data_IF_773414191962
#
_entry.id   IF_773414191962
#
_cell.length_a   1.000
_cell.length_b   1.000
_cell.length_c   1.000
_cell.angle_alpha   90.00
_cell.angle_beta   90.00
_cell.angle_gamma   90.00
#
_symmetry.space_group_name_H-M   'P 1'
#
loop_
_entity.id
_entity.type
_entity.pdbx_description
1 polymer ?
#
# COMPACT_ATOMS: atom_id res chain seq x y z
N UNK A 1 25.19 -4.14 -8.39
CA UNK A 1 24.23 -3.39 -8.09
C UNK A 1 23.20 -2.86 -9.56
N UNK A 2 22.39 -3.84 -10.03
CA UNK A 2 21.35 -3.20 -10.69
C UNK A 2 20.51 -2.17 -10.31
N UNK A 3 21.26 -1.38 -10.86
CA UNK A 3 20.22 0.53 -10.48
C UNK A 3 18.98 0.30 -11.57
N UNK A 4 17.86 -0.90 -11.31
CA UNK A 4 17.05 -0.80 -12.07
C UNK A 4 15.73 0.85 -12.16
N UNK A 5 15.24 1.11 -13.11
CA UNK A 5 14.92 2.47 -12.19
C UNK A 5 13.38 2.11 -11.73
N UNK A 6 13.35 3.25 -10.95
CA UNK A 6 11.75 3.00 -9.52
C UNK A 6 10.35 2.81 -10.57
N UNK A 7 9.95 2.14 -10.65
CA UNK A 7 8.45 1.65 -11.17
C UNK A 7 7.04 2.93 -10.84
N UNK A 8 7.61 3.74 -9.76
CA UNK A 8 6.98 4.81 -9.04
C UNK A 8 7.97 5.67 -8.55
N UNK A 9 7.43 6.83 -8.41
CA UNK A 9 8.92 7.65 -7.73
C UNK A 9 8.35 9.37 -7.57
N UNK A 10 8.93 9.68 -6.75
CA UNK A 10 8.59 11.08 -6.02
C UNK A 10 9.88 11.79 -6.50
N UNK A 11 9.95 13.03 -6.96
CA UNK A 11 10.87 14.06 -6.82
C UNK A 11 10.47 15.68 -6.73
N UNK A 12 11.35 16.07 -5.57
CA UNK A 12 10.62 17.10 -5.32
C UNK A 12 9.29 17.64 -4.37
N UNK A 13 8.64 16.38 -3.81
CA UNK A 13 7.36 16.80 -3.91
C UNK A 13 7.05 17.30 -2.42
N UNK A 14 5.96 18.57 -2.39
CA UNK A 14 5.61 19.00 -2.00
C UNK A 14 3.90 19.14 -1.73
N UNK A 15 3.28 18.92 -0.48
CA UNK A 15 1.84 19.14 -0.14
C UNK A 15 1.30 19.80 0.77
N UNK A 16 0.55 20.35 0.19
CA UNK A 16 -0.32 21.64 1.30
C UNK A 16 -1.94 20.63 1.91
N UNK A 17 -2.67 21.06 2.99
CA UNK A 17 -3.87 20.62 2.94
C UNK A 17 -4.34 21.69 3.79
N UNK A 18 -4.94 22.86 2.65
CA UNK A 18 -5.45 23.69 2.94
C UNK A 18 -4.41 24.88 2.81
N UNK A 19 -4.26 25.50 4.33
CA UNK A 19 -3.05 26.59 4.95
C UNK A 19 -1.71 25.70 5.56
N UNK A 20 -2.21 23.80 6.02
CA UNK A 20 -0.88 23.55 6.53
C UNK A 20 -0.15 22.62 5.65
N UNK A 21 0.81 23.28 5.49
CA UNK A 21 2.14 22.01 4.78
C UNK A 21 2.16 21.07 5.39
N UNK A 22 2.21 19.64 4.94
CA UNK A 22 1.85 17.92 5.11
C UNK A 22 3.25 17.52 4.59
N UNK A 23 3.10 17.69 3.36
CA UNK A 23 4.75 17.25 2.91
C UNK A 23 5.76 18.45 2.62
N UNK A 24 7.04 18.20 2.78
CA UNK A 24 8.10 19.32 2.47
C UNK A 24 9.36 18.54 2.04
N UNK A 25 9.35 18.47 0.30
CA UNK A 25 10.91 18.19 -0.39
C UNK A 25 11.04 16.26 -0.32
N UNK A 26 9.50 15.52 -0.88
CA UNK A 26 10.10 14.81 -0.35
C UNK A 26 10.27 13.79 -1.76
N UNK A 27 11.81 13.32 -1.85
CA UNK A 27 11.87 12.12 -2.96
C UNK A 27 11.92 10.91 -2.54
N UNK A 28 11.32 9.95 -3.34
CA UNK A 28 11.82 8.43 -2.99
C UNK A 28 11.19 8.05 -4.60
N UNK A 29 11.57 6.43 -4.60
CA UNK A 29 11.47 5.40 -5.32
C UNK A 29 10.95 4.13 -5.03
N UNK A 30 10.11 3.36 -5.91
CA UNK A 30 9.69 2.13 -5.22
C UNK A 30 9.82 1.07 -6.78
N UNK A 31 10.76 0.31 -6.30
CA UNK A 31 11.22 -0.45 -6.99
C UNK A 31 10.50 -2.05 -7.23
N UNK A 32 10.52 -2.84 -8.48
CA UNK A 32 9.74 -3.89 -8.38
C UNK A 32 10.49 -4.72 -7.77
N UNK A 33 10.34 -6.08 -7.58
CA UNK A 33 10.80 -6.88 -6.66
C UNK A 33 11.18 -6.74 -5.08
N UNK A 34 11.04 -5.57 -4.59
CA UNK A 34 11.17 -5.03 -3.74
C UNK A 34 10.15 -4.62 -2.76
N UNK A 35 9.71 -5.04 -1.32
CA UNK A 35 9.23 -4.92 -0.31
C UNK A 35 10.08 -3.63 0.66
N UNK A 36 8.77 -2.52 0.86
CA UNK A 36 9.35 -1.18 1.00
C UNK A 36 8.47 -1.12 2.04
N UNK A 37 8.86 -0.42 3.57
CA UNK A 37 8.14 -0.36 4.50
C UNK A 37 8.29 1.27 4.72
N UNK A 38 7.21 2.13 4.94
CA UNK A 38 6.60 3.14 5.71
C UNK A 38 6.45 3.22 6.60
N UNK A 39 7.31 4.09 7.50
CA UNK A 39 7.21 3.98 9.08
C UNK A 39 7.21 5.46 9.29
N UNK A 40 6.77 6.08 10.72
CA UNK A 40 6.78 7.49 11.29
C UNK A 40 5.86 7.78 11.89
N UNK A 41 5.75 8.59 13.15
CA UNK A 41 4.08 8.78 13.65
C UNK A 41 3.36 9.47 12.87
N UNK A 42 1.95 9.08 14.27
CA UNK A 42 0.89 9.72 13.45
C UNK A 42 0.84 11.34 13.09
N UNK A 43 0.51 11.57 11.99
CA UNK A 43 0.71 12.81 11.74
C UNK A 43 1.74 13.56 10.75
N UNK A 44 2.80 12.52 10.54
CA UNK A 44 3.77 12.67 9.45
C UNK A 44 3.78 12.66 8.40
N UNK A 45 2.63 12.43 8.26
CA UNK A 45 1.69 12.51 6.41
C UNK A 45 2.06 11.04 5.65
N UNK A 46 1.90 10.16 6.28
CA UNK A 46 1.97 8.57 5.45
C UNK A 46 1.06 8.75 4.43
N UNK A 47 -0.16 8.51 5.14
CA UNK A 47 -1.54 8.72 4.06
C UNK A 47 -1.70 9.56 3.38
N UNK A 48 -1.03 10.99 3.53
CA UNK A 48 -0.80 11.67 2.16
C UNK A 48 -0.10 11.64 1.38
N UNK A 49 1.36 10.85 1.68
CA UNK A 49 2.23 10.30 0.75
C UNK A 49 1.64 8.84 0.10
N UNK A 50 0.87 7.98 0.75
CA UNK A 50 0.29 7.18 -0.06
C UNK A 50 -1.22 7.37 -1.09
N UNK A 51 -1.11 8.19 -0.90
CA UNK A 51 -2.58 9.41 -1.94
C UNK A 51 -1.91 9.61 -2.55
N UNK A 52 -0.45 10.46 -2.74
CA UNK A 52 0.05 10.91 -3.95
C UNK A 52 0.53 9.72 -4.90
N UNK A 53 0.79 8.96 -4.38
CA UNK A 53 1.57 7.41 -4.54
C UNK A 53 0.44 6.88 -5.62
N UNK A 54 -1.12 7.20 -4.98
CA UNK A 54 -2.00 6.20 -5.82
C UNK A 54 -2.64 7.20 -6.80
N UNK A 55 -2.11 8.40 -7.23
CA UNK A 55 -2.49 9.07 -8.04
C UNK A 55 -3.92 10.19 -7.72
N UNK A 56 -4.54 9.57 -6.11
CA UNK A 56 -5.54 10.10 -5.57
C UNK A 56 -5.61 11.50 -4.88
N UNK A 57 -4.34 12.42 -5.14
CA UNK A 57 -3.69 14.07 -4.64
C UNK A 57 -2.99 13.94 -5.86
N UNK A 58 -2.78 15.73 -6.49
CA UNK A 58 -1.57 15.76 -6.99
C UNK A 58 -0.84 17.12 -5.90
N UNK A 59 0.55 16.73 -6.31
CA UNK A 59 1.43 17.65 -5.57
C UNK A 59 1.20 18.97 -5.83
N UNK A 60 1.74 19.81 -4.81
CA UNK A 60 1.79 21.42 -5.02
C UNK A 60 2.89 21.75 -5.60
N UNK A 61 4.20 20.90 -5.53
CA UNK A 61 5.51 21.08 -6.04
C UNK A 61 5.58 20.20 -6.40
N UNK A 62 6.79 19.92 -7.39
CA UNK A 62 7.75 18.87 -7.70
C UNK A 62 6.45 17.82 -8.71
N UNK A 63 7.24 16.40 -8.85
CA UNK A 63 6.34 15.95 -9.16
C UNK A 63 6.30 14.12 -8.62
N UNK A 64 5.15 13.46 -9.44
CA UNK A 64 5.03 11.88 -9.01
C UNK A 64 5.15 11.35 -11.07
N UNK A 65 5.93 10.23 -10.60
CA UNK A 65 6.09 9.35 -11.99
C UNK A 65 5.80 8.12 -11.92
N UNK A 66 5.22 7.63 -12.67
CA UNK A 66 4.83 6.62 -13.13
C UNK A 66 5.44 5.73 -14.02
N UNK A 67 5.74 4.52 -14.26
CA UNK A 67 6.69 3.87 -15.15
C UNK A 67 7.39 4.75 -16.63
N UNK A 68 8.10 5.40 -14.98
CA UNK A 68 8.84 6.90 -16.44
C UNK A 68 8.21 8.05 -16.88
N UNK A 69 7.10 7.98 -16.47
CA UNK A 69 5.94 9.32 -17.13
C UNK A 69 5.42 9.33 -16.00
N UNK A 70 5.44 11.12 -16.34
CA UNK A 70 4.84 11.77 -15.07
C UNK A 70 2.90 11.00 -15.01
N UNK A 71 2.97 10.85 -13.64
CA UNK A 71 1.53 10.90 -12.78
C UNK A 71 0.07 11.48 -13.37
N UNK A 72 0.19 12.86 -14.21
CA UNK A 72 -0.52 13.37 -14.43
C UNK A 72 -1.21 12.88 -15.41
N UNK A 73 -0.10 12.34 -16.51
CA UNK A 73 -0.48 11.56 -17.99
C UNK A 73 -1.88 10.31 -18.28
N UNK A 74 -1.38 9.89 -17.33
CA UNK A 74 -2.45 9.04 -16.93
C UNK A 74 -3.50 9.25 -16.83
N UNK A 75 -4.40 8.37 -17.10
CA UNK A 75 -5.89 8.67 -16.48
C UNK A 75 -6.16 7.71 -15.31
N UNK A 76 -7.06 7.71 -14.60
CA UNK A 76 -7.50 7.07 -13.24
C UNK A 76 -7.21 5.40 -13.30
N UNK A 77 -8.22 5.16 -14.83
CA UNK A 77 -8.26 3.75 -15.09
C UNK A 77 -6.95 3.44 -15.21
N UNK A 78 -5.92 4.13 -16.15
CA UNK A 78 -4.49 3.42 -16.28
C UNK A 78 -3.95 3.27 -14.91
N UNK A 79 -4.12 4.06 -13.77
CA UNK A 79 -3.29 3.87 -12.67
C UNK A 79 -3.86 2.91 -11.75
N UNK A 80 -5.28 2.69 -12.24
CA UNK A 80 -5.71 1.45 -11.23
C UNK A 80 -5.45 0.48 -11.84
N UNK A 81 -4.78 0.26 -13.20
CA UNK A 81 -4.57 -1.04 -14.17
C UNK A 81 -2.91 -1.81 -13.16
N UNK A 82 -2.55 -0.36 -12.72
CA UNK A 82 -1.02 -0.66 -12.59
C UNK A 82 -0.77 -0.81 -10.94
N UNK A 83 -1.66 0.23 -9.96
CA UNK A 83 -1.72 0.33 -8.80
C UNK A 83 -2.85 -0.15 -8.03
N UNK A 84 -2.70 -1.10 -7.56
CA UNK A 84 -3.54 -2.00 -6.50
C UNK A 84 -3.14 -1.17 -4.79
N UNK A 85 -4.56 -0.59 -4.16
CA UNK A 85 -4.31 -0.44 -3.02
C UNK A 85 -5.71 -1.16 -1.86
N UNK A 86 -4.82 -1.58 -1.01
CA UNK A 86 -5.39 -2.30 0.19
C UNK A 86 -5.35 -1.08 1.77
N UNK A 87 -6.69 -0.80 1.66
CA UNK A 87 -6.34 0.47 2.80
C UNK A 87 -6.51 -0.16 4.42
N UNK A 88 -6.40 0.93 5.19
CA UNK A 88 -6.49 -0.09 6.65
C UNK A 88 -7.94 0.18 7.06
N UNK A 89 -8.13 -1.21 7.51
CA UNK A 89 -9.86 -1.57 7.81
C UNK A 89 -11.00 -1.00 6.52
N UNK A 90 -11.83 -1.41 6.58
CA UNK A 90 -13.19 -1.25 6.29
C UNK A 90 -14.13 -1.43 6.86
N UNK A 91 -15.33 -0.28 7.27
CA UNK A 91 -16.21 -1.09 8.04
C UNK A 91 -17.48 -1.45 7.16
N UNK A 92 -17.76 -2.53 6.99
CA UNK A 92 -18.79 -3.04 5.63
C UNK A 92 -20.11 -2.57 5.92
N UNK A 93 -20.56 -1.36 4.99
CA UNK A 93 -21.88 -0.74 4.38
C UNK A 93 -22.95 -1.56 4.47
N UNK A 94 -22.50 -2.69 3.15
CA UNK A 94 -23.86 -3.61 2.68
C UNK A 94 -23.28 -5.13 2.50
N UNK A 95 -24.11 -5.83 2.89
CA UNK A 95 -23.92 -7.63 3.21
C UNK A 95 -23.14 -7.88 1.31
N UNK A 96 -22.74 -7.79 0.71
CA UNK A 96 -22.21 -8.07 -0.15
C UNK A 96 -21.41 -9.60 0.36
N UNK A 97 -21.32 -10.55 -1.36
CA UNK A 97 -20.61 -11.41 -1.20
C UNK A 97 -18.95 -10.93 -1.33
N UNK A 98 -18.17 -11.99 -0.70
CA UNK A 98 -16.53 -11.58 -0.76
C UNK A 98 -16.14 -11.88 -2.09
N UNK A 99 -16.88 -12.72 -3.50
CA UNK A 99 -16.86 -12.94 -4.36
C UNK A 99 -17.41 -11.17 -5.13
N UNK A 100 -18.16 -10.58 -5.06
CA UNK A 100 -18.42 -10.04 -4.91
C UNK A 100 -17.90 -8.60 -4.89
N UNK A 101 -17.05 -8.13 -3.83
CA UNK A 101 -16.11 -7.45 -3.14
C UNK A 101 -14.73 -7.88 -3.76
N UNK A 102 -14.81 -8.84 -4.08
CA UNK A 102 -13.20 -9.17 -4.76
C UNK A 102 -13.72 -9.22 -6.35
N UNK A 103 -14.51 -9.27 -7.15
CA UNK A 103 -15.26 -8.51 -7.95
C UNK A 103 -15.07 -7.01 -8.10
N UNK A 104 -15.55 -5.96 -7.48
CA UNK A 104 -14.86 -5.36 -7.69
C UNK A 104 -13.31 -4.21 -8.00
N UNK A 105 -12.55 -5.56 -7.78
CA UNK A 105 -11.52 -4.92 -8.13
C UNK A 105 -11.33 -5.05 -9.84
N UNK A 106 -12.15 -5.73 -10.38
CA UNK A 106 -12.32 -6.09 -12.31
C UNK A 106 -12.64 -4.70 -12.51
N UNK A 107 -13.29 -3.19 -11.52
CA UNK A 107 -14.21 -2.41 -12.37
C UNK A 107 -12.93 -1.80 -13.46
N UNK A 108 -11.62 -1.94 -12.68
CA UNK A 108 -10.90 -0.99 -13.63
C UNK A 108 -11.01 -1.39 -15.21
N UNK A 109 -11.44 -2.65 -15.01
CA UNK A 109 -11.25 -3.34 -16.38
C UNK A 109 -12.45 -2.95 -17.09
N UNK A 110 -13.54 -3.48 -16.61
CA UNK A 110 -15.25 -3.25 -17.44
C UNK A 110 -15.67 -2.59 -16.72
N UNK A 111 -15.92 -1.23 -16.46
CA UNK A 111 -16.74 -0.42 -15.60
C UNK A 111 -17.99 -0.32 -16.00
N UNK A 112 -18.33 -0.47 -16.86
CA UNK A 112 -19.99 -0.51 -17.55
C UNK A 112 -20.50 -2.44 -17.41
N UNK A 113 -19.81 -3.05 -17.59
CA UNK A 113 -20.22 -4.62 -17.60
C UNK A 113 -20.95 -4.99 -16.87
N UNK A 114 -22.30 -4.98 -17.60
CA UNK A 114 -23.62 -5.35 -16.02
C UNK A 114 -23.17 -6.95 -15.65
N UNK A 115 -21.78 -7.87 -15.78
CA UNK A 115 -21.57 -8.99 -15.24
C UNK A 115 -20.32 -9.04 -15.81
N UNK A 116 -19.42 -9.64 -14.81
CA UNK A 116 -17.78 -10.22 -14.70
C UNK A 116 -17.55 -10.82 -16.09
N UNK A 117 -17.21 -10.27 -17.27
CA UNK A 117 -16.68 -11.38 -18.17
C UNK A 117 -15.74 -12.77 -17.52
N UNK A 118 -16.16 -14.01 -18.11
CA UNK A 118 -15.35 -15.03 -17.74
C UNK A 118 -13.84 -14.98 -17.26
N UNK A 119 -13.18 -14.04 -17.97
CA UNK A 119 -11.56 -13.69 -17.69
C UNK A 119 -11.35 -13.04 -16.41
N UNK A 120 -12.11 -11.95 -15.99
CA UNK A 120 -12.75 -11.62 -14.70
C UNK A 120 -12.58 -12.77 -13.56
N UNK A 121 -14.06 -13.59 -13.52
CA UNK A 121 -14.12 -14.42 -12.62
C UNK A 121 -13.17 -15.33 -12.55
N UNK A 122 -12.69 -15.23 -13.84
CA UNK A 122 -10.99 -16.49 -13.14
C UNK A 122 -10.21 -16.31 -12.78
N UNK A 123 -10.11 -14.31 -12.95
CA UNK A 123 -8.94 -13.58 -11.66
C UNK A 123 -9.48 -13.42 -10.52
N UNK A 124 -10.92 -13.42 -10.38
CA UNK A 124 -11.52 -13.36 -8.69
C UNK A 124 -11.15 -15.11 -8.67
N UNK A 125 -11.67 -15.92 -8.87
CA UNK A 125 -10.86 -17.34 -8.38
C UNK A 125 -9.68 -17.59 -7.85
N UNK A 126 -8.85 -17.23 -8.79
CA UNK A 126 -7.65 -17.38 -8.53
C UNK A 126 -6.79 -16.07 -7.38
N UNK A 127 -7.51 -15.01 -7.00
CA UNK A 127 -7.43 -14.45 -6.43
C UNK A 127 -7.58 -15.13 -4.58
N UNK A 128 -9.38 -15.53 -4.93
CA UNK A 128 -9.56 -16.19 -3.48
C UNK A 128 -9.05 -17.38 -3.29
N UNK A 129 -8.27 -17.92 -4.53
CA UNK A 129 -7.35 -19.07 -4.06
C UNK A 129 -5.92 -19.12 -3.38
N UNK A 130 -5.42 -18.08 -4.09
CA UNK A 130 -3.77 -17.36 -3.76
C UNK A 130 -4.09 -17.27 -1.99
N UNK A 131 -5.55 -16.76 -1.96
CA UNK A 131 -5.46 -15.75 -0.44
C UNK A 131 -6.41 -17.37 0.65
N UNK A 132 -6.27 -18.48 -0.32
CA UNK A 132 -7.19 -19.77 0.67
C UNK A 132 -8.50 -19.75 1.07
N UNK A 133 -9.33 -18.62 0.82
CA UNK A 133 -10.22 -17.78 1.08
C UNK A 133 -11.49 -18.79 0.32
N UNK A 134 -11.53 -19.26 -1.18
CA UNK A 134 -12.30 -20.03 -1.72
C UNK A 134 -13.85 -20.24 -0.94
N UNK A 135 -13.30 -20.94 0.33
CA UNK A 135 -14.69 -21.44 1.04
C UNK A 135 -15.43 -20.07 1.65
N UNK A 136 -15.14 -18.99 1.56
CA UNK A 136 -15.98 -17.59 1.89
C UNK A 136 -16.56 -17.22 0.89
N UNK A 137 -16.34 -17.68 -0.69
CA UNK A 137 -16.96 -16.81 -1.44
C UNK A 137 -18.16 -16.08 -1.94
N UNK A 138 -19.16 -17.14 -1.22
CA UNK A 138 -20.52 -16.92 -0.77
C UNK A 138 -21.26 -15.98 0.12
N UNK A 139 -19.85 -16.11 0.94
CA UNK A 139 -20.41 -15.74 2.52
C UNK A 139 -20.50 -13.80 2.56
N UNK A 140 -21.66 -13.58 3.35
CA UNK A 140 -21.43 -11.86 3.31
C UNK A 140 -20.69 -11.61 3.82
N UNK A 141 -19.79 -10.61 3.40
CA UNK A 141 -18.68 -9.56 3.98
C UNK A 141 -19.16 -8.92 5.31
N UNK A 142 -20.03 -8.36 5.73
CA UNK A 142 -20.41 -7.87 6.86
C UNK A 142 -20.17 -8.82 7.92
N UNK A 143 -20.47 -10.85 7.91
CA UNK A 143 -20.16 -11.69 8.78
C UNK A 143 -18.81 -12.08 9.12
N UNK A 144 -17.90 -11.85 8.25
CA UNK A 144 -16.32 -11.86 8.23
C UNK A 144 -15.61 -11.67 9.41
N UNK A 145 -14.91 -12.00 10.25
CA UNK A 145 -13.97 -11.64 11.03
C UNK A 145 -13.20 -10.52 10.78
N UNK A 146 -12.37 -9.78 11.28
CA UNK A 146 -11.35 -8.94 10.66
C UNK A 146 -9.93 -9.60 9.94
N UNK A 147 -9.66 -10.77 10.10
CA UNK A 147 -8.58 -11.39 9.27
C UNK A 147 -9.48 -11.62 8.24
N UNK A 148 -10.16 -12.67 8.01
CA UNK A 148 -11.33 -13.09 6.80
C UNK A 148 -10.91 -11.60 6.06
N UNK A 149 -12.05 -10.67 6.24
CA UNK A 149 -11.80 -9.23 6.22
C UNK A 149 -11.23 -8.67 5.33
N UNK A 150 -9.59 -8.62 6.12
CA UNK A 150 -8.40 -8.44 5.73
C UNK A 150 -7.99 -8.95 4.23
N UNK A 151 -7.66 -10.79 4.22
CA UNK A 151 -8.08 -11.74 3.37
C UNK A 151 -8.60 -11.25 1.87
N UNK A 152 -9.94 -10.70 2.24
CA UNK A 152 -10.42 -10.45 1.22
C UNK A 152 -10.38 -9.12 0.39
N UNK A 153 -9.63 -8.04 1.00
CA UNK A 153 -9.44 -6.80 0.68
C UNK A 153 -7.76 -6.64 -0.23
N UNK A 154 -7.28 -8.13 0.27
CA UNK A 154 -5.99 -8.19 -0.83
C UNK A 154 -6.25 -9.02 -1.86
N UNK A 155 -7.20 -9.90 -1.50
CA UNK A 155 -7.91 -10.54 -2.63
C UNK A 155 -8.73 -10.08 -3.55
N UNK A 156 -9.15 -8.69 -3.26
CA UNK A 156 -10.11 -7.58 -4.35
C UNK A 156 -8.43 -7.36 -4.79
N UNK A 157 -7.73 -6.63 -4.35
CA UNK A 157 -6.48 -6.00 -4.65
C UNK A 157 -5.75 -6.69 -5.70
N UNK A 158 -5.27 -7.96 -5.36
CA UNK A 158 -4.56 -9.43 -6.63
C UNK A 158 -5.53 -9.03 -7.73
N UNK A 159 -6.96 -9.71 -7.83
CA UNK A 159 -7.76 -9.46 -8.77
C UNK A 159 -7.60 -8.23 -9.57
N UNK A 160 -7.37 -7.08 -8.80
CA UNK A 160 -7.21 -5.64 -9.84
C UNK A 160 -5.99 -5.87 -11.01
N UNK A 161 -5.14 -6.96 -10.58
CA UNK A 161 -4.00 -7.08 -11.45
C UNK A 161 -2.86 -6.24 -11.19
N UNK A 162 -2.95 -5.11 -10.67
CA UNK A 162 -1.95 -4.26 -10.59
C UNK A 162 -0.24 -4.98 -10.22
N UNK A 163 0.80 -4.38 -10.95
CA UNK A 163 1.95 -4.89 -10.44
C UNK A 163 2.56 -4.21 -9.35
N UNK A 164 2.28 -3.20 -8.51
CA UNK A 164 2.29 -1.74 -8.02
C UNK A 164 2.01 -2.29 -6.56
N UNK A 165 1.39 -2.76 -5.20
CA UNK A 165 0.92 -2.96 -4.25
C UNK A 165 1.39 -1.71 -3.25
N UNK A 166 0.29 -0.86 -2.67
CA UNK A 166 0.06 0.05 -1.25
C UNK A 166 -0.74 -0.86 -0.47
N UNK A 167 0.14 -0.59 0.66
CA UNK A 167 -0.93 -1.13 1.45
C UNK A 167 -0.59 -0.52 3.21
N UNK A 168 -1.81 0.22 3.24
CA UNK A 168 -2.11 0.71 4.38
C UNK A 168 -2.70 -0.18 6.18
N UNK A 169 -1.46 -0.03 6.97
CA UNK A 169 -1.93 -1.08 7.90
C UNK A 169 -1.80 -2.27 7.52
N UNK A 170 -1.59 -3.22 6.47
CA UNK A 170 -2.18 -4.17 6.43
C UNK A 170 -2.33 -5.48 7.16
N UNK A 171 -1.35 -5.37 8.30
CA UNK A 171 -1.35 -6.25 9.73
C UNK A 171 -2.13 -5.83 10.62
N UNK A 172 -3.27 -4.80 10.79
CA UNK A 172 -3.71 -4.00 11.55
C UNK A 172 -5.07 -5.12 12.06
N UNK A 173 -5.20 -5.53 13.15
CA UNK A 173 -6.29 -6.60 13.68
C UNK A 173 -6.20 -8.16 13.49
N UNK A 174 -5.05 -8.29 12.89
CA UNK A 174 -4.67 -9.59 12.45
C UNK A 174 -3.84 -10.18 13.80
N UNK A 175 -4.42 -11.74 14.29
CA UNK A 175 -3.46 -12.20 15.12
C UNK A 175 -1.74 -12.71 14.42
N UNK A 176 -1.49 -13.42 15.06
CA UNK A 176 0.09 -13.77 14.84
C UNK A 176 0.07 -14.70 13.84
N UNK A 177 -0.31 -15.44 13.84
CA UNK A 177 -0.47 -16.48 12.69
C UNK A 177 -0.74 -15.83 11.10
N UNK A 178 -2.01 -14.82 11.54
CA UNK A 178 -2.29 -14.20 10.21
C UNK A 178 -1.28 -13.27 9.55
N UNK A 179 -0.67 -12.31 10.28
CA UNK A 179 0.36 -11.60 9.90
C UNK A 179 1.46 -12.10 9.45
N UNK A 180 2.17 -13.97 9.64
CA UNK A 180 2.70 -14.81 8.96
C UNK A 180 2.70 -14.73 8.06
N UNK A 181 0.99 -15.66 7.99
CA UNK A 181 0.44 -15.84 6.02
C UNK A 181 0.70 -14.60 5.29
N UNK A 182 -0.13 -13.48 5.67
CA UNK A 182 0.44 -12.03 4.90
C UNK A 182 1.77 -11.48 4.53
N UNK A 183 2.63 -11.96 5.62
CA UNK A 183 4.04 -11.40 4.99
C UNK A 183 4.60 -12.45 4.34
N UNK A 184 4.21 -13.22 4.09
CA UNK A 184 5.01 -14.50 2.99
C UNK A 184 4.17 -14.47 2.00
N UNK A 185 2.77 -14.19 1.79
CA UNK A 185 2.22 -13.85 0.69
C UNK A 185 2.65 -12.77 -0.08
N UNK A 186 3.20 -11.59 1.03
CA UNK A 186 3.57 -10.46 0.12
C UNK A 186 5.11 -10.75 -0.16
N UNK A 187 5.64 -11.37 0.50
CA UNK A 187 7.38 -12.03 0.02
C UNK A 187 7.16 -12.52 -1.62
N UNK A 188 6.13 -13.49 -1.39
CA UNK A 188 5.92 -14.33 -2.72
C UNK A 188 5.92 -13.31 -4.10
N UNK A 189 4.90 -12.65 -3.61
CA UNK A 189 4.45 -11.14 -4.77
C UNK A 189 5.65 -10.27 -5.16
N UNK A 190 6.82 -9.92 -3.91
CA UNK A 190 7.37 -9.66 -4.16
C UNK A 190 8.65 -10.19 -4.93
N UNK A 191 8.90 -11.03 -4.96
CA UNK A 191 9.64 -12.30 -5.70
C UNK A 191 9.07 -12.61 -6.92
N UNK A 192 7.50 -12.51 -7.38
CA UNK A 192 7.18 -12.61 -8.93
C UNK A 192 6.88 -11.23 -9.51
N UNK A 193 7.92 -10.30 -9.30
CA UNK A 193 8.38 -9.10 -9.80
C UNK A 193 7.55 -7.56 -8.94
N UNK A 194 6.34 -7.84 -8.01
CA UNK A 194 5.69 -6.58 -7.88
C UNK A 194 6.41 -5.90 -6.72
N UNK A 195 6.13 -4.36 -7.09
CA UNK A 195 7.07 -3.78 -6.17
C UNK A 195 5.77 -3.66 -5.06
N UNK A 196 5.95 -3.31 -3.97
CA UNK A 196 5.33 -3.29 -2.43
C UNK A 196 5.56 -2.05 -1.98
N UNK A 197 4.66 -1.59 -1.04
CA UNK A 197 4.94 -0.38 -0.08
C UNK A 197 3.99 -0.85 0.69
N UNK A 198 4.23 -1.11 2.17
CA UNK A 198 3.24 -0.96 3.19
C UNK A 198 3.62 0.46 4.38
N UNK A 199 2.89 0.55 5.04
CA UNK A 199 2.74 1.28 6.48
C UNK A 199 2.70 0.13 7.01
N UNK A 200 3.56 0.19 8.76
CA UNK A 200 3.23 -0.46 9.36
C UNK A 200 3.71 0.43 10.60
N UNK A 201 3.38 -0.31 11.85
CA UNK A 201 3.57 0.44 13.49
C UNK A 201 4.41 -0.68 13.82
N UNK A 202 4.68 -1.68 13.12
CA UNK A 202 5.83 -2.53 13.68
C UNK A 202 7.10 -2.55 13.13
N UNK A 203 7.82 -1.74 14.03
CA UNK A 203 9.43 -1.63 13.41
C UNK A 203 10.29 -2.86 13.58
N UNK A 204 9.59 -3.71 14.63
CA UNK A 204 10.42 -4.65 14.54
C UNK A 204 10.30 -6.09 13.88
N UNK A 205 9.10 -6.30 13.61
CA UNK A 205 8.62 -7.21 12.35
C UNK A 205 9.00 -6.40 11.14
N UNK A 206 8.99 -5.22 10.31
CA UNK A 206 9.43 -4.25 9.57
C UNK A 206 10.67 -4.84 9.29
N UNK A 207 11.57 -4.71 10.07
CA UNK A 207 13.13 -4.92 10.25
C UNK A 207 13.65 -6.13 9.46
N UNK A 208 12.98 -6.94 9.63
CA UNK A 208 12.97 -8.76 9.40
C UNK A 208 12.52 -9.02 8.15
N UNK A 209 11.44 -8.61 7.66
CA UNK A 209 10.67 -8.63 6.65
C UNK A 209 10.51 -7.92 5.41
N UNK A 210 10.80 -6.58 5.37
CA UNK A 210 11.02 -5.33 4.35
C UNK A 210 12.42 -5.74 3.96
N UNK A 211 12.76 -4.78 2.86
CA UNK A 211 14.12 -5.10 1.76
C UNK A 211 14.44 -3.83 2.32
N UNK A 212 13.85 -2.71 2.50
CA UNK A 212 13.71 -1.39 2.33
C UNK A 212 13.00 -0.68 3.50
N UNK A 213 13.33 0.41 4.18
CA UNK A 213 12.48 1.34 4.90
C UNK A 213 12.86 3.27 4.48
N UNK A 214 11.18 3.51 4.64
CA UNK A 214 11.69 4.80 4.42
C UNK A 214 11.03 5.37 5.75
N UNK A 215 11.53 6.34 6.60
CA UNK A 215 11.02 7.06 7.51
C UNK A 215 10.83 8.53 7.59
N UNK A 216 9.62 8.34 7.68
CA UNK A 216 8.99 9.87 7.36
C UNK A 216 8.61 10.56 8.84
N UNK A 217 9.44 12.07 9.35
CA UNK A 217 9.22 12.72 9.94
C UNK A 217 8.90 13.67 9.73
N UNK A 218 7.50 14.69 10.25
CA UNK A 218 7.30 15.94 9.62
C UNK A 218 7.09 16.36 8.60
N UNK A 219 6.67 15.59 8.03
CA UNK A 219 6.47 15.29 6.31
C UNK A 219 7.73 15.96 5.66
N UNK A 220 8.55 15.41 5.73
CA UNK A 220 9.91 14.79 5.27
C UNK A 220 10.81 13.68 5.14
N UNK A 221 11.25 12.99 4.43
CA UNK A 221 11.93 11.75 4.33
C UNK A 221 13.14 11.92 5.44
N UNK A 222 13.15 11.10 6.50
CA UNK A 222 14.57 11.46 7.42
C UNK A 222 15.25 10.54 6.65
N UNK A 223 14.87 9.58 6.64
CA UNK A 223 16.13 7.77 6.37
C UNK A 223 14.98 7.17 5.08
N UNK A 224 16.26 6.58 4.43
CA UNK A 224 15.49 5.67 3.59
C UNK A 224 17.06 4.91 3.12
N UNK A 225 16.46 3.34 3.23
CA UNK A 225 17.66 2.71 3.63
C UNK A 225 17.36 1.33 3.23
N UNK A 226 18.18 0.18 3.75
CA UNK A 226 17.77 -1.72 3.84
C UNK A 226 17.05 -1.58 5.21
N UNK A 227 16.12 -1.85 5.53
CA UNK A 227 15.40 -1.85 6.33
C UNK A 227 15.69 -2.14 7.47
N UNK A 228 16.56 -3.78 7.65
CA UNK A 228 17.35 -4.26 8.99
C UNK A 228 18.71 -3.19 9.44
N UNK A 229 18.92 -1.89 8.94
CA UNK A 229 20.06 -1.14 8.90
C UNK A 229 18.85 -0.06 9.81
N UNK A 230 17.96 0.96 9.11
CA UNK A 230 17.69 1.35 9.89
C UNK A 230 16.60 1.61 10.67
N UNK A 231 16.15 0.44 11.17
CA UNK A 231 15.20 -0.24 12.02
C UNK A 231 15.72 -0.31 13.27
N UNK A 232 16.81 0.30 13.89
CA UNK A 232 17.04 -0.45 15.02
C UNK A 232 16.79 1.02 16.25
N UNK A 233 16.74 0.58 17.54
CA UNK A 233 16.57 1.12 18.73
C UNK A 233 16.89 2.77 18.32
N UNK A 234 18.12 2.98 18.27
CA UNK A 234 18.68 4.77 18.45
C UNK A 234 18.20 5.31 17.28
N UNK A 235 17.59 5.06 16.17
CA UNK A 235 16.72 5.19 14.86
C UNK A 235 15.03 5.34 15.02
N UNK A 236 14.72 4.40 15.76
CA UNK A 236 13.46 4.33 16.14
C UNK A 236 13.82 5.24 17.48
N UNK A 237 14.23 6.03 18.45
CA UNK A 237 13.56 6.82 19.10
C UNK A 237 14.04 8.21 18.81
N UNK A 238 14.58 8.48 17.42
CA UNK A 238 15.20 9.63 16.72
C UNK A 238 13.44 9.70 16.16
N UNK A 239 12.97 8.88 15.50
CA UNK A 239 12.30 8.82 14.63
C UNK A 239 10.47 9.29 15.66
N UNK A 240 10.50 8.69 16.58
CA UNK A 240 9.36 9.38 17.33
C UNK A 240 9.52 9.70 18.58
N UNK A 241 10.68 10.80 18.98
CA UNK A 241 11.17 11.55 19.79
C UNK A 241 9.73 12.55 19.58
N UNK A 242 9.35 12.91 21.17
CA UNK A 242 8.52 14.16 20.87
C UNK A 242 8.79 15.24 20.67
N UNK A 243 8.62 15.70 20.13
CA UNK A 243 8.80 17.45 19.73
C UNK A 243 9.12 17.96 20.93
N UNK A 244 10.59 18.36 20.86
CA UNK A 244 11.15 19.50 21.85
C UNK A 244 10.07 20.44 22.22
N UNK A 245 9.66 20.44 23.44
CA UNK A 245 8.92 21.88 23.84
C UNK A 245 9.64 23.08 23.33
N UNK A 246 9.27 24.04 22.58
CA UNK A 246 9.82 25.38 22.55
C UNK A 246 9.65 25.44 23.71
N UNK A 247 11.14 25.42 23.92
CA UNK A 247 11.06 26.90 25.43
C UNK A 247 10.94 28.00 24.87
N UNK A 248 9.88 28.63 25.92
CA UNK A 248 9.35 30.21 25.58
C UNK A 248 10.45 30.88 26.20
#
# INVERSE_FOLDING_TARGET
MNGSQPVLRLDHVGFHRGRRAVLHDVSLGVRTGEMTALLGPNGAGKTTLLRLLLGLARPDSGQVWLEGQPMAHWSRREVARRIAYVPQGHAPLFPYSVRDIVGMGRLAEAPFAPRLRERDRNAVAHALAELSITHLAARPYTELSGGERQAVLLARALAQGGHILILDEPETGLDYGQKQRLYALLRRLAQRGHAIVATTHDPVQAARIFDRAILLRHGRVMEDGPAAALLVPVMLDRLYAPQGGSEE
#
